data_IF_665469115405
#
_entry.id   IF_665469115405
#
_cell.length_a   1.000
_cell.length_b   1.000
_cell.length_c   1.000
_cell.angle_alpha   90.00
_cell.angle_beta   90.00
_cell.angle_gamma   90.00
#
_symmetry.space_group_name_H-M   'P 1'
#
loop_
_entity.id
_entity.type
_entity.pdbx_description
1 polymer ?
#
# COMPACT_ATOMS: atom_id res chain seq x y z
N UNK A 1 9.28 25.36 -2.47
CA UNK A 1 8.59 26.12 -2.07
C UNK A 1 8.03 27.06 -3.21
N UNK A 2 8.75 27.71 -4.23
CA UNK A 2 8.63 28.15 -5.73
C UNK A 2 7.48 27.63 -6.34
N UNK A 3 7.85 26.34 -6.85
CA UNK A 3 6.90 25.58 -7.26
C UNK A 3 5.36 25.21 -6.85
N UNK A 4 5.09 25.10 -5.52
CA UNK A 4 3.72 24.88 -5.07
C UNK A 4 3.32 26.37 -5.03
N UNK A 5 4.19 27.52 -4.74
CA UNK A 5 3.57 28.86 -4.43
C UNK A 5 2.75 29.28 -5.99
N UNK A 6 3.76 28.93 -6.90
CA UNK A 6 3.41 29.21 -8.25
C UNK A 6 2.05 28.24 -9.08
N UNK A 7 2.08 27.13 -8.64
CA UNK A 7 1.68 26.33 -9.31
C UNK A 7 -0.26 26.99 -9.35
N UNK A 8 -0.68 26.71 -10.49
CA UNK A 8 -1.98 26.84 -10.93
C UNK A 8 -3.07 26.10 -10.12
N UNK A 9 -2.80 25.00 -9.66
CA UNK A 9 -3.20 23.44 -9.23
C UNK A 9 -2.19 22.17 -8.32
N UNK A 10 -2.46 21.67 -7.45
CA UNK A 10 -1.47 21.12 -6.58
C UNK A 10 -2.32 19.57 -6.59
N UNK A 11 -1.93 18.78 -7.07
CA UNK A 11 -2.63 17.17 -7.10
C UNK A 11 -1.68 15.99 -6.31
N UNK A 12 -2.31 15.25 -5.58
CA UNK A 12 -1.70 14.49 -4.55
C UNK A 12 -1.98 12.91 -4.70
N UNK A 13 -1.24 12.22 -4.38
CA UNK A 13 -1.75 10.67 -4.79
C UNK A 13 -3.01 10.11 -3.96
N UNK A 14 -3.85 10.78 -3.40
CA UNK A 14 -4.57 10.34 -2.33
C UNK A 14 -5.34 11.83 -1.74
N UNK A 15 -7.05 11.43 -1.48
CA UNK A 15 -7.80 12.82 -1.28
C UNK A 15 -7.45 12.69 0.44
N UNK A 16 -6.77 11.52 1.20
CA UNK A 16 -6.72 11.58 2.36
C UNK A 16 -5.37 12.31 2.70
N UNK A 17 -4.50 11.68 1.40
CA UNK A 17 -2.99 12.17 2.02
C UNK A 17 -3.14 13.83 1.27
N UNK A 18 -3.94 14.84 0.45
CA UNK A 18 -4.07 15.72 0.05
C UNK A 18 -4.43 16.69 1.39
N UNK A 19 -5.63 15.96 2.53
CA UNK A 19 -5.95 16.61 3.43
C UNK A 19 -4.64 16.68 4.82
N UNK A 20 -3.75 15.58 4.67
CA UNK A 20 -3.14 15.06 5.63
C UNK A 20 -1.95 16.35 5.55
N UNK A 21 -1.55 16.46 4.52
CA UNK A 21 0.04 17.72 4.05
C UNK A 21 -0.53 18.80 4.37
N UNK A 22 -1.76 19.11 4.95
CA UNK A 22 -2.53 20.39 5.53
C UNK A 22 -2.06 20.70 6.93
N UNK A 23 -2.00 19.65 7.36
CA UNK A 23 -1.63 19.64 9.05
C UNK A 23 -0.30 20.01 9.47
N UNK A 24 0.36 20.55 10.54
CA UNK A 24 1.65 20.59 10.96
C UNK A 24 2.55 19.50 10.88
N UNK A 25 1.80 18.30 11.69
CA UNK A 25 2.70 16.48 11.55
C UNK A 25 2.78 16.30 10.25
N UNK A 26 2.08 16.73 8.83
CA UNK A 26 2.66 15.97 7.53
C UNK A 26 3.17 16.73 6.63
N UNK A 27 2.88 18.06 6.94
CA UNK A 27 2.84 18.96 6.31
C UNK A 27 4.20 19.67 5.89
N UNK A 28 5.15 19.25 6.93
CA UNK A 28 6.77 19.63 6.66
C UNK A 28 7.24 20.93 6.84
N UNK A 29 6.55 21.97 7.66
CA UNK A 29 6.62 23.32 7.48
C UNK A 29 5.59 24.14 6.13
N UNK A 30 5.19 23.10 5.52
CA UNK A 30 4.29 23.70 4.34
C UNK A 30 3.16 23.67 4.25
N UNK A 31 2.35 23.25 5.60
CA UNK A 31 1.17 23.19 5.24
C UNK A 31 0.33 24.75 5.54
N UNK A 32 0.74 25.46 6.07
CA UNK A 32 0.16 26.98 5.85
C UNK A 32 -0.06 27.39 4.37
N UNK A 33 0.96 26.95 3.41
CA UNK A 33 0.72 27.58 1.97
C UNK A 33 0.01 26.14 1.33
N UNK A 34 -0.45 25.23 1.83
CA UNK A 34 -1.24 24.24 1.24
C UNK A 34 -2.25 24.21 1.65
N UNK A 35 -2.93 24.43 3.15
CA UNK A 35 -4.24 25.30 3.26
C UNK A 35 -4.42 26.45 2.91
N UNK A 36 -3.53 27.18 2.32
CA UNK A 36 -4.35 28.50 0.90
C UNK A 36 -4.49 27.71 0.24
N UNK A 37 -3.79 27.02 -0.40
CA UNK A 37 -4.18 26.33 -1.66
C UNK A 37 -5.67 25.75 -1.84
N UNK A 38 -6.02 24.98 -0.42
CA UNK A 38 -7.28 24.53 -0.62
C UNK A 38 -8.11 25.31 -0.45
N UNK A 39 -8.41 26.55 0.65
CA UNK A 39 -9.27 27.68 0.72
C UNK A 39 -9.10 28.01 -0.84
N UNK A 40 -8.80 27.83 -1.56
CA UNK A 40 -8.83 28.73 -3.07
C UNK A 40 -9.01 27.33 -4.04
N UNK A 41 -9.06 26.37 -3.81
CA UNK A 41 -9.91 25.26 -4.13
C UNK A 41 -8.55 24.52 -5.46
N UNK A 42 -7.45 24.77 -4.84
CA UNK A 42 -6.20 24.36 -6.38
C UNK A 42 -5.38 23.58 -5.60
N UNK A 43 -6.00 22.59 -4.48
CA UNK A 43 -5.08 21.37 -4.22
C UNK A 43 -6.52 20.12 -4.02
N UNK A 44 -6.07 18.93 -5.08
CA UNK A 44 -6.78 17.63 -5.05
C UNK A 44 -5.97 16.57 -4.63
N UNK A 45 -6.74 15.61 -4.18
CA UNK A 45 -5.99 14.42 -4.64
C UNK A 45 -6.61 13.70 -5.58
N UNK A 46 -5.60 12.62 -6.16
CA UNK A 46 -6.07 11.61 -7.64
C UNK A 46 -5.13 10.56 -7.25
N UNK A 47 -6.31 9.05 -7.05
CA UNK A 47 -5.94 8.09 -6.25
C UNK A 47 -5.42 7.53 -7.28
N UNK A 48 -3.77 7.00 -7.22
CA UNK A 48 -3.30 6.28 -8.70
C UNK A 48 -4.31 5.01 -8.98
N UNK A 49 -3.98 4.50 -9.97
CA UNK A 49 -4.60 3.23 -10.62
C UNK A 49 -3.32 1.86 -10.24
N UNK A 50 -3.79 0.96 -10.73
CA UNK A 50 -2.54 -0.13 -11.44
C UNK A 50 -2.55 -0.67 -12.40
N UNK A 51 -1.78 -1.06 -13.12
CA UNK A 51 -1.58 -1.22 -14.08
C UNK A 51 -2.55 -2.76 -14.44
N UNK A 52 -2.94 -2.88 -15.99
CA UNK A 52 -3.75 -3.94 -16.15
C UNK A 52 -3.13 -5.47 -16.50
N UNK A 53 -1.44 -5.63 -16.26
CA UNK A 53 -1.13 -6.66 -16.22
C UNK A 53 -1.01 -7.36 -14.70
N UNK A 54 -1.34 -6.50 -13.55
CA UNK A 54 -1.94 -6.55 -12.06
C UNK A 54 -3.27 -7.88 -12.34
N UNK A 55 -3.42 -8.68 -13.29
CA UNK A 55 -4.49 -9.61 -13.51
C UNK A 55 -4.70 -11.17 -12.97
N UNK A 56 -4.86 -11.51 -11.69
CA UNK A 56 -4.58 -12.99 -11.18
C UNK A 56 -5.21 -14.13 -12.33
N UNK A 57 -6.29 -13.84 -13.41
CA UNK A 57 -6.61 -14.80 -14.30
C UNK A 57 -5.77 -14.80 -15.00
N UNK A 58 -4.92 -14.04 -15.35
CA UNK A 58 -3.89 -14.30 -16.98
C UNK A 58 -2.24 -13.71 -16.75
N UNK A 59 -2.42 -13.76 -15.15
CA UNK A 59 -0.75 -13.31 -14.47
C UNK A 59 0.33 -14.37 -15.21
N UNK A 60 1.14 -14.46 -15.50
CA UNK A 60 2.11 -15.21 -16.02
C UNK A 60 3.32 -15.55 -15.18
N UNK A 61 3.27 -14.95 -13.94
CA UNK A 61 3.95 -15.31 -12.79
C UNK A 61 3.15 -15.98 -11.81
N UNK A 62 1.97 -16.15 -11.80
CA UNK A 62 1.29 -17.05 -10.87
C UNK A 62 1.54 -18.44 -11.02
N UNK A 63 2.11 -19.56 -10.19
CA UNK A 63 1.74 -21.39 -10.99
C UNK A 63 0.36 -21.47 -10.75
N UNK A 64 -0.50 -20.89 -10.94
CA UNK A 64 -1.72 -21.40 -11.27
C UNK A 64 -2.90 -19.93 -10.95
N UNK A 65 -3.11 -19.87 -12.26
CA UNK A 65 -3.82 -18.63 -12.52
C UNK A 65 -5.77 -18.49 -11.57
N UNK A 66 -6.24 -17.06 -11.26
CA UNK A 66 -7.28 -17.35 -10.05
C UNK A 66 -8.29 -16.00 -10.63
N UNK A 67 -9.64 -16.10 -10.06
CA UNK A 67 -10.57 -15.28 -9.97
C UNK A 67 -11.07 -14.66 -8.61
N UNK A 68 -11.98 -14.33 -8.82
CA UNK A 68 -12.81 -13.56 -7.61
C UNK A 68 -13.88 -14.87 -7.57
N UNK A 69 -14.02 -15.82 -8.07
CA UNK A 69 -15.29 -16.82 -8.11
C UNK A 69 -14.55 -17.77 -8.39
N UNK A 70 -13.12 -17.96 -8.55
CA UNK A 70 -12.49 -19.26 -8.83
C UNK A 70 -11.42 -19.25 -7.54
N UNK A 71 -11.27 -19.89 -6.55
CA UNK A 71 -10.15 -19.60 -6.03
C UNK A 71 -9.32 -21.09 -5.75
N UNK A 72 -9.29 -22.12 -6.60
CA UNK A 72 -8.34 -23.11 -6.98
C UNK A 72 -7.32 -22.62 -6.94
N UNK A 73 -6.65 -21.80 -8.07
CA UNK A 73 -5.82 -21.86 -8.14
C UNK A 73 -4.77 -20.43 -6.94
N UNK A 74 -6.00 -19.92 -6.50
CA UNK A 74 -4.90 -19.06 -5.06
C UNK A 74 -4.33 -20.10 -3.92
N UNK A 75 -5.11 -21.18 -3.99
CA UNK A 75 -4.26 -22.06 -2.97
C UNK A 75 -3.23 -22.81 -3.30
N UNK A 76 -2.65 -23.02 -5.01
CA UNK A 76 -2.12 -23.78 -5.00
C UNK A 76 -1.15 -22.58 -5.40
N UNK A 77 -0.69 -21.30 -5.92
CA UNK A 77 0.17 -20.38 -5.29
C UNK A 77 0.31 -20.22 -3.85
N UNK A 78 -0.75 -20.44 -2.83
CA UNK A 78 -0.06 -20.41 -1.54
C UNK A 78 0.70 -22.02 -0.98
N UNK A 79 0.51 -22.85 -1.45
CA UNK A 79 1.56 -23.57 -1.56
C UNK A 79 2.62 -24.12 -1.78
N UNK A 80 2.78 -23.17 -3.02
CA UNK A 80 4.45 -22.77 -4.02
C UNK A 80 5.09 -21.96 -3.24
N UNK A 81 4.33 -20.83 -2.09
CA UNK A 81 5.06 -19.65 -1.42
C UNK A 81 5.35 -20.19 0.06
N UNK A 82 4.83 -21.06 0.66
CA UNK A 82 5.03 -22.29 1.58
C UNK A 82 6.31 -22.70 1.22
N UNK A 83 6.09 -23.92 0.06
CA UNK A 83 7.55 -24.64 -0.19
C UNK A 83 8.76 -23.60 0.04
N UNK A 84 8.27 -22.60 -0.94
CA UNK A 84 9.50 -21.96 -1.37
C UNK A 84 10.33 -20.85 -0.27
N UNK A 85 9.70 -20.33 1.01
CA UNK A 85 10.01 -20.09 2.15
C UNK A 85 10.27 -20.96 3.40
N UNK A 86 10.09 -22.44 3.15
CA UNK A 86 10.32 -23.26 3.89
C UNK A 86 9.21 -23.28 5.23
N UNK A 87 8.08 -22.70 5.02
CA UNK A 87 6.67 -22.84 6.23
C UNK A 87 6.19 -24.08 5.67
N UNK A 88 5.99 -24.61 7.25
CA UNK A 88 4.81 -25.73 7.49
C UNK A 88 3.50 -25.20 6.64
N UNK A 89 3.16 -26.62 6.04
CA UNK A 89 1.61 -26.15 4.96
C UNK A 89 0.82 -26.44 5.98
N UNK A 90 -0.13 -25.33 5.81
CA UNK A 90 -1.15 -25.29 7.11
C UNK A 90 -2.44 -24.55 6.58
N UNK A 91 -3.64 -24.74 6.87
CA UNK A 91 -4.65 -23.88 6.93
C UNK A 91 -4.95 -22.27 7.68
N UNK A 92 -3.71 -21.79 8.19
CA UNK A 92 -3.47 -20.69 9.00
C UNK A 92 -3.92 -19.54 8.24
N UNK A 93 -3.34 -18.73 8.88
CA UNK A 93 -3.40 -17.10 7.91
C UNK A 93 -2.10 -17.28 7.44
N UNK A 94 -1.70 -17.10 5.98
CA UNK A 94 -0.60 -16.84 5.99
C UNK A 94 -0.27 -15.24 5.26
N UNK A 95 0.60 -14.45 6.14
CA UNK A 95 0.85 -12.88 6.48
C UNK A 95 2.12 -12.87 5.15
N UNK A 96 2.07 -11.81 4.29
CA UNK A 96 3.26 -11.35 3.46
C UNK A 96 3.57 -10.05 3.53
N UNK A 97 4.47 -9.74 3.43
CA UNK A 97 4.97 -8.37 3.40
C UNK A 97 6.12 -7.87 2.09
N UNK A 98 5.31 -6.97 1.46
CA UNK A 98 6.13 -6.52 0.11
C UNK A 98 6.41 -5.12 0.36
N UNK A 99 7.89 -4.61 0.72
CA UNK A 99 7.70 -3.14 0.84
C UNK A 99 9.52 -2.93 0.80
N UNK A 100 9.33 -1.76 0.73
CA UNK A 100 10.84 -0.83 0.80
C UNK A 100 11.27 -1.07 2.63
N UNK A 101 12.50 -1.40 2.54
CA UNK A 101 12.78 -1.60 3.98
C UNK A 101 13.23 0.24 4.71
N UNK A 102 12.16 0.80 5.16
CA UNK A 102 12.24 2.41 5.50
C UNK A 102 11.08 2.25 6.81
N UNK A 103 11.72 3.31 7.64
CA UNK A 103 10.40 3.45 8.70
C UNK A 103 9.08 4.03 8.57
N UNK A 104 8.89 4.41 7.76
CA UNK A 104 8.10 4.91 7.09
C UNK A 104 6.57 4.13 6.37
N UNK A 105 7.30 2.74 6.41
CA UNK A 105 6.87 1.30 6.31
C UNK A 105 6.51 0.72 7.40
N UNK A 106 6.56 1.15 8.56
CA UNK A 106 6.40 0.48 9.63
C UNK A 106 6.44 -0.79 9.65
N UNK A 107 7.78 -1.22 9.19
CA UNK A 107 8.56 -3.22 9.60
C UNK A 107 9.15 -3.25 10.96
N UNK A 108 9.46 -2.14 11.50
CA UNK A 108 9.63 -2.36 13.12
C UNK A 108 8.11 -2.77 13.76
N UNK A 109 7.37 -1.89 13.68
CA UNK A 109 5.63 -2.55 14.17
C UNK A 109 5.61 -4.18 13.91
N UNK A 110 5.91 -4.34 12.62
CA UNK A 110 5.20 -5.25 12.09
C UNK A 110 6.59 -6.57 13.04
N UNK A 111 7.85 -5.96 12.78
CA UNK A 111 8.35 -7.43 13.59
C UNK A 111 7.71 -7.14 15.39
N UNK A 112 7.36 -6.08 15.93
CA UNK A 112 7.07 -6.19 17.41
C UNK A 112 5.70 -6.66 17.72
N UNK A 113 5.09 -7.38 16.46
CA UNK A 113 3.80 -7.95 16.93
C UNK A 113 3.44 -9.38 15.93
N UNK A 114 5.00 -9.91 15.46
CA UNK A 114 5.07 -10.99 15.00
C UNK A 114 4.51 -12.32 15.82
N UNK A 115 5.08 -11.76 17.37
CA UNK A 115 5.07 -13.24 17.86
C UNK A 115 3.46 -13.25 18.42
N UNK A 116 2.79 -12.05 18.66
CA UNK A 116 1.19 -12.37 18.60
C UNK A 116 1.07 -12.37 17.78
N UNK A 117 1.46 -12.37 16.51
CA UNK A 117 0.10 -12.80 15.22
C UNK A 117 0.29 -14.87 15.41
N UNK A 118 1.99 -14.98 15.76
CA UNK A 118 2.14 -16.45 15.81
C UNK A 118 1.35 -16.95 17.00
N UNK A 119 0.73 -16.45 17.84
CA UNK A 119 0.53 -17.22 19.31
C UNK A 119 -1.37 -16.99 18.95
N UNK A 120 -1.79 -16.02 17.70
CA UNK A 120 -3.07 -16.26 17.22
C UNK A 120 -3.46 -17.09 16.34
N UNK A 121 -2.90 -17.58 15.60
CA UNK A 121 -2.97 -18.08 14.39
C UNK A 121 -3.21 -19.69 15.24
#
# INVERSE_FOLDING_TARGET
KAGIAHAHHITTVSETYAQEITTPEYGCGLHGILKYKVEKRQLSGIVNGIDDSWQPHCDPHLVACFSARQWAGKRANTRYVEERFGLEPGKGPLFAVVSRLVQQKGIDLTLEISDALLQAG
#
